data_IF_104843228996
#
_entry.id   IF_104843228996
#
_cell.length_a   1.000
_cell.length_b   1.000
_cell.length_c   1.000
_cell.angle_alpha   90.00
_cell.angle_beta   90.00
_cell.angle_gamma   90.00
#
_symmetry.space_group_name_H-M   'P 1'
#
loop_
_entity.id
_entity.type
_entity.pdbx_description
1 polymer ?
#
# COMPACT_ATOMS: atom_id res chain seq x y z
N UNK A 1 -7.94 -26.97 17.29
CA UNK A 1 -7.90 -26.03 18.23
C UNK A 1 -6.57 -25.93 18.51
N UNK A 2 -6.14 -24.79 18.18
CA UNK A 2 -4.83 -24.22 17.97
C UNK A 2 -3.80 -24.74 20.05
N UNK A 3 -2.35 -25.20 19.48
CA UNK A 3 -1.97 -25.40 20.80
C UNK A 3 -1.78 -24.27 21.43
N UNK A 4 -1.04 -24.10 22.74
CA UNK A 4 -0.83 -22.79 23.40
C UNK A 4 0.64 -22.49 22.54
N UNK A 5 1.30 -23.00 22.50
CA UNK A 5 2.28 -22.31 22.53
C UNK A 5 2.35 -21.53 20.91
N UNK A 6 1.73 -21.92 20.14
CA UNK A 6 1.44 -21.44 18.92
C UNK A 6 0.57 -20.46 19.08
N UNK A 7 -0.49 -20.49 19.74
CA UNK A 7 -1.40 -18.81 20.07
C UNK A 7 -0.41 -18.16 20.86
N UNK A 8 0.66 -18.00 21.77
CA UNK A 8 1.31 -17.38 22.53
C UNK A 8 2.37 -17.00 21.56
N UNK A 9 2.53 -17.54 20.38
CA UNK A 9 3.81 -16.74 19.53
C UNK A 9 2.92 -16.13 18.62
N UNK A 10 2.16 -16.21 18.15
CA UNK A 10 1.03 -14.78 17.05
C UNK A 10 0.82 -14.10 17.58
N UNK A 11 -0.03 -14.02 18.55
CA UNK A 11 -0.32 -12.80 19.69
C UNK A 11 1.40 -12.11 20.44
N UNK A 12 2.04 -12.79 20.27
CA UNK A 12 3.70 -11.96 20.90
C UNK A 12 3.55 -10.99 19.96
N UNK A 13 3.44 -11.80 18.61
CA UNK A 13 3.90 -10.97 16.97
C UNK A 13 2.91 -9.85 17.06
N UNK A 14 1.44 -10.19 17.21
CA UNK A 14 0.31 -9.49 17.04
C UNK A 14 0.77 -8.19 18.07
N UNK A 15 1.10 -8.66 18.95
CA UNK A 15 1.05 -6.84 20.37
C UNK A 15 2.53 -6.27 19.78
N UNK A 16 3.34 -6.83 19.16
CA UNK A 16 4.65 -6.14 18.67
C UNK A 16 4.54 -5.17 17.62
N UNK A 17 3.37 -5.83 16.20
CA UNK A 17 2.96 -4.68 15.38
C UNK A 17 1.91 -3.62 16.25
N UNK A 18 1.31 -4.17 16.83
CA UNK A 18 0.32 -2.67 17.45
C UNK A 18 0.61 -1.84 17.73
N UNK A 19 2.32 -2.09 18.80
CA UNK A 19 2.77 -0.80 19.47
C UNK A 19 3.26 0.05 18.24
N UNK A 20 3.44 0.11 16.60
CA UNK A 20 3.91 0.90 16.25
C UNK A 20 2.52 1.15 15.49
N UNK A 21 1.59 0.58 15.26
CA UNK A 21 0.03 1.17 14.76
C UNK A 21 -0.44 2.36 15.74
N UNK A 22 0.38 1.69 17.15
CA UNK A 22 -0.37 3.26 17.70
C UNK A 22 0.61 4.11 18.22
N UNK A 23 1.99 4.17 18.20
CA UNK A 23 2.73 4.78 18.93
C UNK A 23 3.72 5.33 17.26
N UNK A 24 4.01 4.83 16.31
CA UNK A 24 4.94 4.99 15.01
C UNK A 24 3.99 4.85 13.91
N UNK A 25 2.49 5.16 13.66
CA UNK A 25 1.22 4.92 12.37
C UNK A 25 2.21 4.77 11.58
N UNK A 26 2.66 5.73 10.85
CA UNK A 26 3.04 6.25 9.31
C UNK A 26 4.16 5.02 8.56
N UNK A 27 5.29 4.54 9.83
CA UNK A 27 5.93 3.33 9.67
C UNK A 27 5.01 2.52 9.59
N UNK A 28 4.07 2.03 10.66
CA UNK A 28 3.25 0.86 10.51
C UNK A 28 2.75 0.81 8.90
N UNK A 29 1.98 1.85 8.32
CA UNK A 29 1.04 1.90 7.57
C UNK A 29 2.15 1.44 6.04
N UNK A 30 3.51 2.40 5.86
CA UNK A 30 4.53 2.04 5.44
C UNK A 30 5.02 0.47 4.70
N UNK A 31 5.18 -0.41 6.47
CA UNK A 31 5.39 -1.54 6.11
C UNK A 31 4.33 -2.00 5.97
N UNK A 32 3.23 -2.44 5.95
CA UNK A 32 1.91 -2.94 5.96
C UNK A 32 1.84 -2.62 4.32
N UNK A 33 1.65 -1.54 3.79
CA UNK A 33 1.75 -1.16 2.25
C UNK A 33 2.63 -2.29 1.33
N UNK A 34 3.67 -2.31 2.03
CA UNK A 34 5.00 -2.33 1.24
C UNK A 34 4.93 -4.02 1.35
N UNK A 35 4.84 -4.58 2.43
CA UNK A 35 4.83 -6.15 2.84
C UNK A 35 3.38 -7.26 2.58
N UNK A 36 2.62 -6.53 2.75
CA UNK A 36 1.40 -6.89 2.52
C UNK A 36 0.29 -6.64 1.63
N UNK A 37 0.18 -5.69 1.35
CA UNK A 37 -0.36 -5.49 0.55
C UNK A 37 -0.53 -5.31 -1.57
N UNK A 38 -0.93 -6.16 -1.63
CA UNK A 38 -1.05 -7.17 -2.76
C UNK A 38 -2.30 -6.73 -3.61
N UNK A 39 -2.20 -6.14 -4.74
CA UNK A 39 -3.48 -5.92 -5.81
C UNK A 39 -4.48 -4.90 -5.36
N UNK A 40 -3.98 -3.52 -4.92
CA UNK A 40 -4.53 -2.50 -5.03
C UNK A 40 -4.49 -1.27 -5.53
N UNK A 41 -5.76 -0.65 -6.40
CA UNK A 41 -5.63 0.36 -7.38
C UNK A 41 -5.03 1.62 -6.13
N UNK A 42 -4.09 2.55 -6.34
CA UNK A 42 -3.01 3.28 -5.66
C UNK A 42 -3.90 4.96 -6.01
N UNK A 43 -4.97 4.61 -7.25
CA UNK A 43 -5.20 5.84 -7.86
C UNK A 43 -6.47 6.09 -6.82
N UNK A 44 -7.33 5.29 -6.12
CA UNK A 44 -8.66 5.23 -5.50
C UNK A 44 -7.68 5.96 -4.20
N UNK A 45 -6.65 5.39 -3.40
CA UNK A 45 -5.67 5.96 -2.26
C UNK A 45 -5.61 7.26 -2.02
N UNK A 46 -4.80 7.68 -2.99
CA UNK A 46 -4.72 8.96 -3.24
C UNK A 46 -5.91 9.92 -3.62
N UNK A 47 -6.89 9.89 -3.83
CA UNK A 47 -8.18 10.48 -3.93
C UNK A 47 -8.93 10.57 -2.41
N UNK A 48 -8.00 9.67 -1.77
CA UNK A 48 -8.80 9.88 0.10
C UNK A 48 -9.48 9.32 0.50
N UNK A 49 -10.02 10.14 1.82
CA UNK A 49 -10.82 8.96 2.20
C UNK A 49 -12.61 8.80 1.58
N UNK A 50 -12.80 9.91 0.74
CA UNK A 50 -14.50 9.90 0.34
C UNK A 50 -14.39 8.65 -0.74
N UNK A 51 -13.62 8.57 -1.45
CA UNK A 51 -13.22 7.67 -2.73
C UNK A 51 -12.78 6.34 -2.35
N UNK A 52 -12.32 5.92 -1.03
CA UNK A 52 -11.91 4.50 -0.22
C UNK A 52 -13.77 4.07 0.30
N UNK A 53 -13.93 4.98 0.91
CA UNK A 53 -15.46 4.89 2.03
C UNK A 53 -16.38 4.23 0.21
N UNK A 54 -16.11 4.98 -1.21
CA UNK A 54 -17.33 4.68 -1.90
C UNK A 54 -17.00 3.09 -2.60
N UNK A 55 -15.77 2.67 -2.77
CA UNK A 55 -15.13 1.72 -2.96
C UNK A 55 -15.49 0.32 -2.36
N UNK A 56 -15.21 0.70 -0.79
CA UNK A 56 -15.87 -0.09 0.16
C UNK A 56 -17.20 -0.56 0.51
N UNK A 57 -17.97 0.44 0.01
CA UNK A 57 -19.66 0.39 -0.17
C UNK A 57 -19.79 -0.42 -1.62
N UNK A 58 -19.05 0.02 -2.25
CA UNK A 58 -19.24 -1.14 -3.84
C UNK A 58 -19.22 -2.46 -3.77
N UNK A 59 -18.53 -2.65 -3.06
CA UNK A 59 -17.86 -4.16 -3.07
C UNK A 59 -18.73 -4.60 -1.72
N UNK A 60 -18.80 -4.33 -0.60
CA UNK A 60 -20.14 -4.40 -0.08
C UNK A 60 -21.28 -4.94 -0.67
N UNK A 61 -22.13 -3.79 -0.94
CA UNK A 61 -23.14 -3.87 -1.40
C UNK A 61 -23.14 -5.16 -3.01
N UNK A 62 -21.96 -5.68 -3.24
CA UNK A 62 -22.46 -6.70 -4.38
C UNK A 62 -22.45 -7.87 -3.70
N UNK A 63 -22.25 -7.93 -1.74
CA UNK A 63 -22.08 -9.10 -1.16
C UNK A 63 -21.42 -10.60 -1.53
N UNK A 64 -22.00 -11.56 -2.00
CA UNK A 64 -21.75 -12.82 -2.07
C UNK A 64 -21.41 -12.56 -3.84
N UNK A 65 -21.55 -11.67 -4.63
CA UNK A 65 -21.60 -11.67 -5.67
C UNK A 65 -19.90 -10.85 -6.18
N UNK A 66 -19.46 -10.53 -4.72
CA UNK A 66 -18.14 -10.00 -4.88
C UNK A 66 -16.97 -10.79 -5.54
N UNK A 67 -16.19 -10.75 -6.20
CA UNK A 67 -15.02 -11.98 -6.50
C UNK A 67 -14.28 -11.82 -5.32
N UNK A 68 -13.38 -12.83 -5.48
CA UNK A 68 -11.88 -12.96 -3.92
C UNK A 68 -11.40 -12.16 -4.20
N UNK A 69 -10.77 -11.84 -5.43
CA UNK A 69 -10.17 -10.30 -5.30
C UNK A 69 -10.63 -8.95 -4.93
N UNK A 70 -12.20 -9.18 -5.01
CA UNK A 70 -12.49 -7.68 -4.51
C UNK A 70 -12.34 -7.51 -2.98
N UNK A 71 -13.09 -9.39 -2.62
CA UNK A 71 -13.55 -9.20 -1.00
C UNK A 71 -11.60 -8.63 -0.34
N UNK A 72 -10.86 -9.50 -0.84
CA UNK A 72 -9.59 -9.24 -0.70
C UNK A 72 -9.45 -7.76 -0.27
N UNK A 73 -9.27 -7.40 -1.42
CA UNK A 73 -8.97 -5.62 -1.47
C UNK A 73 -10.02 -4.82 -0.56
N UNK A 74 -10.98 -5.07 0.05
CA UNK A 74 -11.47 -4.62 1.05
C UNK A 74 -10.72 -4.64 2.53
N UNK A 75 -10.11 -5.52 2.52
CA UNK A 75 -8.80 -5.48 3.56
C UNK A 75 -7.68 -4.36 3.63
N UNK A 76 -7.59 -4.16 2.29
CA UNK A 76 -6.31 -3.17 2.56
C UNK A 76 -7.03 -2.39 2.26
N UNK A 77 -8.12 -1.66 1.64
CA UNK A 77 -8.83 -0.20 1.57
C UNK A 77 -9.48 0.45 3.06
N UNK A 78 -9.80 -0.89 4.34
CA UNK A 78 -10.19 -0.47 5.32
C UNK A 78 -8.56 -0.20 5.84
N UNK A 79 -7.50 -0.49 5.63
CA UNK A 79 -6.48 0.06 6.34
C UNK A 79 -6.20 1.38 6.03
N UNK A 80 -6.06 1.76 4.31
CA UNK A 80 -5.93 2.99 3.50
C UNK A 80 -7.13 4.21 4.15
N UNK A 81 -8.17 3.66 4.59
CA UNK A 81 -9.25 4.44 5.01
C UNK A 81 -8.77 4.66 6.92
N UNK A 82 -8.46 3.94 6.89
CA UNK A 82 -8.02 3.85 8.66
C UNK A 82 -6.62 5.40 8.70
N UNK A 83 -6.12 5.26 7.47
CA UNK A 83 -4.96 5.77 7.65
C UNK A 83 -5.00 7.30 7.33
N UNK A 84 -5.73 7.32 6.51
CA UNK A 84 -6.26 8.77 5.90
C UNK A 84 -7.10 9.37 7.06
N UNK A 85 -7.77 8.88 7.69
CA UNK A 85 -8.61 9.19 8.95
C UNK A 85 -7.92 9.62 10.04
N UNK A 86 -6.92 8.79 10.10
CA UNK A 86 -5.61 9.49 10.83
C UNK A 86 -4.65 10.75 10.68
N UNK A 87 -4.99 10.93 9.92
CA UNK A 87 -4.60 12.26 9.30
C UNK A 87 -3.58 12.01 8.69
N UNK A 88 -3.10 11.37 7.72
CA UNK A 88 -1.84 10.43 6.56
C UNK A 88 -2.55 11.01 5.13
N UNK A 89 -1.73 10.46 4.28
CA UNK A 89 -2.26 10.83 2.98
C UNK A 89 -1.46 10.04 1.97
N UNK A 90 -1.95 9.14 0.85
CA UNK A 90 -0.87 8.98 0.11
C UNK A 90 -0.64 10.26 -1.44
N UNK A 91 0.20 10.08 -1.96
CA UNK A 91 0.73 10.60 -2.89
C UNK A 91 0.84 9.69 -4.18
N UNK A 92 1.08 10.56 -5.47
CA UNK A 92 1.12 10.29 -6.57
C UNK A 92 2.15 9.58 -6.69
N UNK A 93 2.76 8.57 -7.48
CA UNK A 93 4.00 7.97 -8.45
C UNK A 93 4.83 8.98 -8.33
N UNK A 94 5.96 8.96 -8.42
CA UNK A 94 7.17 10.00 -8.15
C UNK A 94 8.19 9.36 -8.80
N UNK A 95 8.62 10.32 -10.38
CA UNK A 95 9.62 9.53 -10.81
C UNK A 95 10.75 9.30 -10.12
N UNK A 96 10.96 10.46 -9.26
CA UNK A 96 12.59 10.72 -8.77
C UNK A 96 12.51 9.96 -7.43
N UNK A 97 11.48 10.01 -6.83
CA UNK A 97 11.19 9.67 -5.57
C UNK A 97 10.52 8.30 -4.90
N UNK A 98 10.00 7.84 -5.61
CA UNK A 98 9.31 6.32 -5.62
C UNK A 98 10.39 5.40 -5.55
N UNK A 99 10.50 4.48 -4.74
CA UNK A 99 11.28 3.06 -4.93
C UNK A 99 10.79 2.21 -6.13
N UNK A 100 11.35 1.08 -6.22
CA UNK A 100 10.52 0.20 -7.02
C UNK A 100 9.74 -0.65 -6.42
N UNK A 101 9.85 -1.24 -4.71
CA UNK A 101 8.80 -1.96 -4.39
C UNK A 101 8.23 -1.65 -2.88
N UNK A 102 9.15 -0.32 -2.52
CA UNK A 102 8.73 0.20 -0.93
C UNK A 102 7.96 1.36 -0.77
N UNK A 103 6.86 1.52 0.09
CA UNK A 103 6.48 2.73 0.26
C UNK A 103 7.58 3.63 0.60
N UNK A 104 7.92 4.67 0.29
CA UNK A 104 8.58 5.64 1.22
C UNK A 104 7.79 6.88 1.96
N UNK A 105 8.29 6.99 3.20
CA UNK A 105 7.75 7.86 3.84
C UNK A 105 8.22 9.36 3.58
N UNK A 106 7.12 10.21 3.71
CA UNK A 106 7.13 11.40 3.39
C UNK A 106 6.65 12.61 3.83
N UNK A 107 7.06 13.13 5.05
CA UNK A 107 6.29 13.65 6.09
C UNK A 107 5.02 13.11 6.64
N UNK A 108 3.82 13.01 6.06
CA UNK A 108 2.81 12.65 6.81
C UNK A 108 2.00 11.81 5.45
N UNK A 109 2.76 11.81 4.43
CA UNK A 109 2.33 11.05 3.74
C UNK A 109 3.46 9.63 3.28
N UNK A 110 2.50 8.89 2.41
CA UNK A 110 3.36 8.00 1.67
C UNK A 110 3.64 8.19 0.26
N UNK A 111 4.91 7.85 -0.39
CA UNK A 111 4.75 8.11 -1.35
C UNK A 111 5.02 5.91 -2.26
N UNK A 112 3.74 5.31 -3.16
CA UNK A 112 3.81 4.81 -3.45
C UNK A 112 5.08 4.32 -4.52
N UNK A 113 5.11 2.89 -4.68
CA UNK A 113 6.77 2.23 -5.33
C UNK A 113 5.97 2.19 -6.45
N UNK A 114 6.88 1.85 -7.80
CA UNK A 114 6.34 1.83 -9.08
C UNK A 114 5.66 0.31 -9.37
N UNK A 115 6.30 -0.57 -8.88
CA UNK A 115 5.25 -1.80 -8.40
C UNK A 115 4.00 -2.03 -8.28
N UNK A 116 3.93 -1.14 -7.58
CA UNK A 116 1.78 -0.56 -7.00
C UNK A 116 1.17 -0.24 -8.51
N UNK A 117 2.23 0.23 -9.41
CA UNK A 117 1.47 0.57 -10.78
C UNK A 117 0.63 -0.98 -11.15
N UNK A 118 -0.85 -1.12 -11.72
CA UNK A 118 -1.38 -1.84 -12.63
C UNK A 118 -0.26 -2.32 -13.50
N UNK A 119 0.48 -3.30 -13.78
CA UNK A 119 0.86 -3.56 -15.33
C UNK A 119 2.70 -3.47 -14.67
N UNK A 120 2.74 -3.23 -13.78
CA UNK A 120 4.30 -2.65 -14.00
C UNK A 120 4.24 -3.72 -12.31
N UNK A 121 5.16 -4.86 -12.78
CA UNK A 121 5.96 -5.99 -11.89
C UNK A 121 7.64 -5.56 -11.76
N UNK A 122 7.34 -6.04 -10.48
CA UNK A 122 8.86 -6.00 -9.49
C UNK A 122 10.35 -5.52 -10.17
N UNK A 123 10.61 -6.24 -11.50
CA UNK A 123 12.28 -6.21 -12.59
C UNK A 123 11.69 -5.76 -13.26
N UNK A 124 10.52 -4.82 -13.95
CA UNK A 124 10.03 -3.58 -14.52
C UNK A 124 10.18 -2.43 -13.21
N UNK A 125 10.03 -2.12 -12.21
CA UNK A 125 10.47 -1.25 -10.81
C UNK A 125 11.38 -0.95 -11.09
N UNK A 126 11.79 -2.20 -10.97
CA UNK A 126 13.86 -2.09 -10.48
C UNK A 126 14.56 -1.57 -11.53
N UNK A 127 14.12 -1.89 -13.13
CA UNK A 127 14.81 -1.32 -13.95
C UNK A 127 14.55 0.37 -13.90
N UNK A 128 13.65 0.92 -13.88
CA UNK A 128 12.80 2.42 -13.92
C UNK A 128 13.81 2.97 -12.71
N UNK A 129 14.00 2.34 -11.65
CA UNK A 129 14.72 3.16 -10.28
C UNK A 129 16.66 2.75 -10.93
N UNK A 130 16.63 1.57 -11.08
CA UNK A 130 18.22 1.55 -11.81
C UNK A 130 18.51 2.37 -13.06
N UNK A 131 17.42 2.81 -13.94
CA UNK A 131 17.50 3.87 -14.93
C UNK A 131 17.93 5.49 -14.34
N UNK A 132 17.01 5.43 -13.72
CA UNK A 132 16.91 7.06 -12.65
C UNK A 132 18.26 6.93 -12.41
N UNK A 133 19.15 5.95 -11.69
CA UNK A 133 20.40 6.49 -10.61
C UNK A 133 21.85 6.14 -12.23
N UNK A 134 21.27 6.45 -13.42
CA UNK A 134 22.07 6.72 -14.79
C UNK A 134 22.68 8.01 -15.13
N UNK A 135 21.26 8.92 -14.72
CA UNK A 135 20.75 10.06 -15.21
C UNK A 135 19.25 10.18 -15.30
N UNK A 136 19.05 11.50 -15.29
CA UNK A 136 17.82 12.15 -15.83
C UNK A 136 16.99 11.82 -16.58
N UNK A 137 16.03 11.31 -17.01
CA UNK A 137 14.83 10.85 -17.88
C UNK A 137 14.93 11.56 -18.93
N UNK A 138 15.52 12.38 -20.05
CA UNK A 138 14.83 13.09 -20.98
C UNK A 138 13.69 13.18 -21.58
N UNK A 139 13.09 12.33 -21.74
CA UNK A 139 11.64 12.44 -22.39
C UNK A 139 10.95 10.87 -22.13
N UNK A 140 9.62 10.87 -22.22
CA UNK A 140 8.68 9.61 -21.81
C UNK A 140 9.21 8.44 -22.95
N UNK A 141 9.87 9.12 -23.83
CA UNK A 141 10.71 7.85 -25.13
C UNK A 141 11.89 6.77 -24.00
N UNK A 142 12.46 7.80 -23.50
CA UNK A 142 13.61 7.61 -23.00
C UNK A 142 12.90 6.80 -21.48
N UNK A 143 11.66 6.52 -21.25
CA UNK A 143 11.75 5.59 -19.81
C UNK A 143 11.00 4.46 -20.29
N UNK A 144 10.44 4.54 -21.23
CA UNK A 144 9.72 3.50 -21.86
C UNK A 144 11.12 2.17 -22.43
#
# INVERSE_FOLDING_TARGET
>A
MFPKAHATAYVLMAVRIAWFKVNRPIEYYATYFTVRADDFDISIAVQGSDSIRAQIKEITEKGNEASPKEKNMITVLELCLEMCERGFSFKNIDLYRSHASRYIIDGNSLIPPFNALAGVGTSAAENIENARNQGEFLSIEDLL
#
